data_IF_164577884855
#
_entry.id   IF_164577884855
#
_cell.length_a   1.000
_cell.length_b   1.000
_cell.length_c   1.000
_cell.angle_alpha   90.00
_cell.angle_beta   90.00
_cell.angle_gamma   90.00
#
_symmetry.space_group_name_H-M   'P 1'
#
loop_
_entity.id
_entity.type
_entity.pdbx_description
1 polymer ?
#
# COMPACT_ATOMS: atom_id res chain seq x y z
N UNK A 1 1.48 -45.10 6.49
CA UNK A 1 -0.06 -43.76 6.77
C UNK A 1 0.33 -42.51 6.17
N UNK A 2 -0.05 -42.86 4.90
CA UNK A 2 0.35 -41.85 3.92
C UNK A 2 -0.32 -40.74 4.13
N UNK A 3 -0.50 -39.63 4.90
CA UNK A 3 -0.57 -38.47 4.81
C UNK A 3 -1.01 -37.52 3.52
N UNK A 4 -2.13 -37.51 3.00
CA UNK A 4 -2.58 -36.73 1.84
C UNK A 4 -2.11 -35.69 1.74
N UNK A 5 -1.02 -34.92 1.29
CA UNK A 5 -1.17 -33.65 1.31
C UNK A 5 -2.25 -32.61 0.36
N UNK A 6 -3.30 -32.58 0.99
CA UNK A 6 -4.44 -32.17 0.58
C UNK A 6 -3.61 -30.30 0.25
N UNK A 7 -3.70 -30.42 -1.19
CA UNK A 7 -3.45 -29.09 -1.87
C UNK A 7 -3.59 -28.15 -1.06
N UNK A 8 -2.81 -26.65 -1.05
CA UNK A 8 -3.14 -25.60 -0.42
C UNK A 8 -3.67 -24.66 -1.31
N UNK A 9 -4.09 -24.97 -2.17
CA UNK A 9 -5.02 -24.60 -3.52
C UNK A 9 -6.18 -25.29 -3.87
N UNK A 10 -7.17 -24.90 -4.33
CA UNK A 10 -8.64 -25.41 -4.73
C UNK A 10 -9.88 -24.76 -5.18
N UNK A 11 -10.73 -25.46 -5.92
CA UNK A 11 -11.51 -24.60 -6.28
C UNK A 11 -12.53 -24.71 -5.79
N UNK A 12 -13.08 -23.20 -5.43
CA UNK A 12 -14.05 -23.18 -4.20
C UNK A 12 -15.68 -23.71 -5.34
N UNK A 13 -16.52 -23.30 -4.61
CA UNK A 13 -18.00 -23.75 -5.59
C UNK A 13 -18.73 -22.76 -6.39
N UNK A 14 -18.15 -21.62 -6.17
CA UNK A 14 -18.32 -20.14 -7.69
C UNK A 14 -17.00 -20.69 -8.54
N UNK A 15 -16.52 -21.50 -8.52
CA UNK A 15 -15.65 -21.32 -9.75
C UNK A 15 -14.24 -20.49 -9.46
N UNK A 16 -14.25 -19.43 -8.28
CA UNK A 16 -13.00 -19.04 -7.17
C UNK A 16 -11.82 -20.11 -7.22
N UNK A 17 -10.92 -19.44 -7.55
CA UNK A 17 -9.08 -20.20 -6.41
C UNK A 17 -9.64 -19.61 -4.80
N UNK A 18 -9.62 -20.80 -4.54
CA UNK A 18 -9.29 -20.75 -2.82
C UNK A 18 -7.97 -21.29 -2.32
N UNK A 19 -7.09 -20.09 -1.41
CA UNK A 19 -5.85 -20.54 -0.69
C UNK A 19 -5.68 -20.33 0.54
N UNK A 20 -5.27 -21.47 1.25
CA UNK A 20 -5.19 -21.26 2.24
C UNK A 20 -3.87 -21.20 2.79
N UNK A 21 -3.84 -19.89 3.76
CA UNK A 21 -2.68 -19.29 4.12
C UNK A 21 -2.08 -20.42 5.58
N UNK A 22 -1.54 -20.85 5.32
CA UNK A 22 -0.47 -21.86 6.17
C UNK A 22 1.18 -21.36 6.51
N UNK A 23 1.61 -21.56 8.02
CA UNK A 23 2.43 -21.43 8.51
C UNK A 23 3.84 -22.71 7.94
N UNK A 24 4.71 -22.12 6.91
CA UNK A 24 5.23 -22.95 6.55
C UNK A 24 6.70 -23.09 7.87
N UNK A 25 6.88 -24.04 7.79
CA UNK A 25 8.29 -25.03 8.51
C UNK A 25 8.93 -25.76 7.68
N UNK A 26 10.59 -25.21 7.41
CA UNK A 26 11.36 -26.15 6.89
C UNK A 26 12.52 -25.81 7.17
N UNK A 27 13.88 -26.93 6.54
CA UNK A 27 15.18 -27.47 7.16
C UNK A 27 15.56 -27.11 5.39
N UNK A 28 16.72 -26.47 5.45
CA UNK A 28 17.39 -26.15 4.59
C UNK A 28 18.90 -26.04 4.50
N UNK A 29 19.68 -26.68 3.59
CA UNK A 29 20.75 -26.97 3.61
C UNK A 29 21.85 -25.40 3.92
N UNK A 30 23.01 -25.66 4.41
CA UNK A 30 23.63 -24.30 4.47
C UNK A 30 24.05 -23.33 3.19
N UNK A 31 24.37 -23.86 2.23
CA UNK A 31 24.24 -23.35 1.01
C UNK A 31 23.52 -23.44 -0.03
N UNK A 32 21.97 -23.26 0.53
CA UNK A 32 20.98 -22.77 -0.35
C UNK A 32 21.28 -21.62 -0.60
N UNK A 33 20.47 -21.35 -2.16
CA UNK A 33 21.17 -19.80 -2.58
C UNK A 33 19.32 -19.25 -2.36
N UNK A 34 18.49 -19.93 -1.76
CA UNK A 34 17.22 -19.17 -1.30
C UNK A 34 17.25 -19.57 0.26
N UNK A 35 18.00 -19.72 0.80
CA UNK A 35 18.27 -19.58 2.51
C UNK A 35 17.57 -18.45 3.18
N UNK A 36 17.86 -17.21 2.39
CA UNK A 36 17.36 -15.94 2.86
C UNK A 36 16.10 -15.65 2.99
N UNK A 37 15.50 -15.97 1.78
CA UNK A 37 13.81 -15.67 1.14
C UNK A 37 13.06 -17.25 2.58
N UNK A 38 13.50 -18.42 2.28
CA UNK A 38 13.15 -19.14 3.37
C UNK A 38 12.82 -18.75 4.88
N UNK A 39 14.25 -18.63 5.12
CA UNK A 39 14.11 -18.15 6.65
C UNK A 39 13.33 -16.84 6.45
N UNK A 40 12.92 -15.59 6.13
CA UNK A 40 11.94 -14.74 6.19
C UNK A 40 10.73 -15.32 6.00
N UNK A 41 9.80 -16.41 5.26
CA UNK A 41 8.82 -16.69 5.17
C UNK A 41 8.73 -17.80 6.37
N UNK A 42 9.88 -18.31 7.22
CA UNK A 42 9.55 -18.93 8.38
C UNK A 42 9.37 -17.91 9.86
N UNK A 43 10.16 -16.60 9.25
CA UNK A 43 9.82 -15.49 10.44
C UNK A 43 8.63 -14.98 10.44
N UNK A 44 8.38 -14.40 8.95
CA UNK A 44 7.01 -13.87 8.82
C UNK A 44 5.63 -14.54 9.43
N UNK A 45 5.77 -16.13 9.24
CA UNK A 45 5.26 -17.08 9.89
C UNK A 45 4.65 -16.70 10.91
N UNK A 46 5.21 -16.64 11.97
CA UNK A 46 5.03 -16.09 13.27
C UNK A 46 4.09 -14.76 13.55
N UNK A 47 3.64 -14.34 12.66
CA UNK A 47 2.78 -12.93 12.68
C UNK A 47 1.40 -13.59 12.56
N UNK A 48 0.45 -13.01 13.07
CA UNK A 48 -0.92 -13.20 12.27
C UNK A 48 -1.70 -12.04 11.43
N UNK A 49 -1.62 -12.58 10.11
CA UNK A 49 -1.69 -11.61 8.78
C UNK A 49 -3.12 -11.52 8.94
N UNK A 50 -4.32 -11.63 10.01
CA UNK A 50 -5.71 -11.32 9.92
C UNK A 50 -6.06 -10.41 10.81
N UNK A 51 -4.99 -10.22 11.67
CA UNK A 51 -5.47 -8.90 12.51
C UNK A 51 -5.62 -7.71 12.38
N UNK A 52 -4.68 -7.42 11.49
CA UNK A 52 -4.57 -6.28 10.27
C UNK A 52 -5.58 -6.45 9.61
N UNK A 53 -6.03 -6.86 8.91
CA UNK A 53 -6.66 -7.11 7.97
C UNK A 53 -8.34 -7.02 8.36
N UNK A 54 -8.52 -7.93 9.42
CA UNK A 54 -9.50 -7.91 10.19
C UNK A 54 -10.42 -6.40 11.07
N UNK A 55 -9.22 -5.50 11.14
CA UNK A 55 -8.83 -4.31 11.43
C UNK A 55 -9.94 -3.30 10.79
N UNK A 56 -8.74 -3.55 9.23
CA UNK A 56 -9.51 -2.78 7.64
C UNK A 56 -10.93 -2.87 7.72
N UNK A 57 -10.74 -4.58 7.90
CA UNK A 57 -12.32 -4.64 7.33
C UNK A 57 -13.16 -4.44 8.28
N UNK A 58 -12.87 -4.05 9.45
CA UNK A 58 -14.26 -3.37 10.16
C UNK A 58 -14.40 -1.83 9.92
N UNK A 59 -13.38 -1.27 9.76
CA UNK A 59 -13.37 0.28 9.38
C UNK A 59 -13.56 1.01 8.72
N UNK A 60 -13.55 0.29 7.07
CA UNK A 60 -13.84 0.43 6.07
C UNK A 60 -15.06 -0.20 5.45
N UNK A 61 -15.35 -1.05 5.89
CA UNK A 61 -16.95 -2.25 5.70
C UNK A 61 -16.47 -2.57 4.38
N UNK A 62 -15.08 -3.38 4.17
CA UNK A 62 -14.51 -4.20 3.32
C UNK A 62 -14.73 -5.21 3.88
N UNK A 63 -14.83 -6.68 2.49
CA UNK A 63 -14.92 -8.10 3.60
C UNK A 63 -13.14 -8.37 3.05
N UNK A 64 -12.64 -9.14 4.27
CA UNK A 64 -11.40 -9.32 4.55
C UNK A 64 -10.73 -10.09 3.47
N UNK A 65 -11.69 -10.84 3.08
CA UNK A 65 -11.11 -11.73 1.44
C UNK A 65 -10.45 -10.64 0.33
N UNK A 66 -11.36 -9.66 0.28
CA UNK A 66 -11.33 -8.57 -0.78
C UNK A 66 -10.25 -7.89 -0.55
N UNK A 67 -10.04 -7.62 0.41
CA UNK A 67 -9.04 -6.65 1.22
C UNK A 67 -7.59 -8.04 0.98
N UNK A 68 -7.58 -8.83 1.49
CA UNK A 68 -6.68 -10.20 1.09
C UNK A 68 -5.93 -10.06 -0.41
N UNK A 69 -7.05 -9.96 -1.30
CA UNK A 69 -6.90 -10.27 -2.96
C UNK A 69 -6.59 -8.92 -3.12
N UNK A 70 -6.98 -7.76 -2.97
CA UNK A 70 -6.14 -6.74 -2.82
C UNK A 70 -4.31 -6.56 -2.26
N UNK A 71 -3.95 -6.76 -1.62
CA UNK A 71 -3.06 -6.83 -0.82
C UNK A 71 -2.14 -7.82 -2.01
N UNK A 72 -2.62 -9.04 -2.02
CA UNK A 72 -1.69 -9.66 -3.31
C UNK A 72 -1.66 -9.59 -4.80
N UNK A 73 -2.74 -8.57 -5.14
CA UNK A 73 -2.71 -8.38 -6.45
C UNK A 73 -2.05 -6.01 -6.57
N UNK A 74 -1.67 -6.13 -5.71
CA UNK A 74 -0.91 -5.09 -5.22
C UNK A 74 0.52 -5.42 -4.81
N UNK A 75 0.92 -6.00 -4.21
CA UNK A 75 2.40 -6.32 -3.88
C UNK A 75 2.90 -7.58 -4.15
N UNK A 76 2.07 -9.20 -4.48
CA UNK A 76 2.76 -10.40 -4.96
C UNK A 76 2.92 -9.99 -6.59
N UNK A 77 1.95 -9.64 -7.13
CA UNK A 77 1.91 -9.31 -8.93
C UNK A 77 2.97 -7.92 -9.10
N UNK A 78 3.15 -6.83 -8.07
CA UNK A 78 4.13 -6.14 -8.79
C UNK A 78 5.61 -5.97 -8.33
N UNK A 79 6.03 -7.58 -8.33
CA UNK A 79 6.81 -7.82 -8.11
C UNK A 79 8.44 -7.57 -8.19
N UNK A 80 7.76 -6.31 -6.98
CA UNK A 80 9.08 -5.03 -6.80
C UNK A 80 8.94 -4.25 -5.66
N UNK A 81 9.18 -4.97 -4.15
CA UNK A 81 9.19 -4.03 -2.96
C UNK A 81 9.84 -2.83 -3.20
N UNK A 82 11.29 -3.15 -4.07
CA UNK A 82 12.07 -1.96 -4.48
C UNK A 82 11.39 -0.76 -5.68
N UNK A 83 10.23 -0.99 -6.29
CA UNK A 83 9.72 -0.24 -7.02
C UNK A 83 8.25 0.42 -6.41
N UNK A 84 8.26 0.07 -5.19
CA UNK A 84 6.79 0.84 -4.65
C UNK A 84 7.16 1.92 -3.65
N UNK A 85 8.25 2.01 -3.10
CA UNK A 85 9.02 3.11 -2.26
C UNK A 85 9.52 4.16 -3.69
N UNK A 86 10.00 3.86 -4.76
CA UNK A 86 10.60 4.63 -5.46
C UNK A 86 9.90 5.19 -6.99
N UNK A 87 8.86 4.32 -7.82
CA UNK A 87 8.22 4.32 -8.87
C UNK A 87 8.96 3.73 -9.87
N UNK A 88 8.10 3.30 -10.75
CA UNK A 88 8.51 2.69 -12.36
C UNK A 88 9.46 3.52 -13.25
N UNK A 89 9.24 4.71 -12.99
CA UNK A 89 9.83 6.11 -13.67
C UNK A 89 10.89 6.01 -12.62
N UNK A 90 11.09 6.42 -11.55
CA UNK A 90 12.35 6.24 -11.24
C UNK A 90 13.37 5.34 -10.86
N UNK A 91 13.00 4.24 -10.99
CA UNK A 91 13.77 2.91 -11.49
C UNK A 91 14.38 2.64 -13.42
N UNK A 92 13.81 3.17 -14.48
CA UNK A 92 14.02 3.42 -15.24
C UNK A 92 14.96 4.27 -15.13
N UNK A 93 14.71 5.49 -14.81
CA UNK A 93 15.89 6.99 -14.14
C UNK A 93 17.21 6.73 -13.92
N UNK A 94 17.15 5.71 -13.05
CA UNK A 94 18.61 5.22 -12.08
C UNK A 94 18.86 4.05 -13.03
N UNK A 95 18.18 3.45 -13.35
CA UNK A 95 19.29 2.48 -14.42
C UNK A 95 19.31 3.04 -16.07
N UNK A 96 19.15 3.69 -16.11
CA UNK A 96 19.28 4.92 -17.35
C UNK A 96 21.49 4.82 -17.97
N UNK A 97 21.48 5.41 -16.56
CA UNK A 97 23.27 5.59 -16.73
C UNK A 97 23.92 4.27 -16.83
N UNK A 98 23.50 3.06 -16.27
CA UNK A 98 23.80 2.22 -16.38
C UNK A 98 24.36 1.20 -17.64
N UNK A 99 23.06 1.24 -17.86
CA UNK A 99 22.88 0.44 -19.25
C UNK A 99 23.36 1.17 -20.57
N UNK A 100 23.93 2.60 -20.57
CA UNK A 100 24.33 3.57 -21.46
C UNK A 100 25.92 3.16 -20.61
N UNK A 101 26.42 2.96 -19.81
CA UNK A 101 27.31 2.78 -19.57
C UNK A 101 27.71 1.29 -20.10
N UNK A 102 27.25 0.12 -19.88
CA UNK A 102 27.43 -1.09 -20.25
C UNK A 102 27.16 -1.22 -21.76
N UNK A 103 26.45 -0.36 -22.19
CA UNK A 103 26.75 -0.50 -24.06
C UNK A 103 28.31 0.06 -24.64
N UNK A 104 28.35 0.75 -24.21
CA UNK A 104 30.02 1.98 -24.31
C UNK A 104 31.04 0.32 -23.78
N UNK A 105 30.83 -0.35 -22.84
CA UNK A 105 31.77 -1.19 -22.55
C UNK A 105 32.93 -0.64 -21.58
N UNK A 106 33.45 0.95 -21.60
CA UNK A 106 34.28 1.10 -21.51
C UNK A 106 34.34 1.18 -19.77
N UNK A 107 35.66 1.41 -19.34
CA UNK A 107 35.93 1.62 -17.44
C UNK A 107 35.47 3.13 -17.11
N UNK A 108 35.66 4.16 -18.05
CA UNK A 108 35.55 5.60 -17.94
C UNK A 108 34.16 5.82 -18.02
N UNK A 109 33.24 4.97 -18.96
CA UNK A 109 31.89 5.14 -18.98
C UNK A 109 31.22 4.33 -17.87
N UNK A 110 31.67 3.56 -17.36
CA UNK A 110 31.15 3.06 -15.88
C UNK A 110 31.32 3.81 -14.74
N UNK A 111 32.65 4.22 -14.72
CA UNK A 111 33.13 5.70 -14.09
C UNK A 111 32.45 6.96 -13.82
N UNK A 112 32.02 7.26 -15.15
CA UNK A 112 30.80 8.46 -15.13
C UNK A 112 29.25 8.62 -14.93
N UNK A 113 29.14 7.06 -15.06
CA UNK A 113 27.73 6.58 -14.77
C UNK A 113 27.68 6.25 -13.06
N UNK A 114 28.61 5.69 -12.61
CA UNK A 114 28.70 5.74 -11.09
C UNK A 114 28.66 6.90 -10.64
N UNK A 115 29.17 8.24 -10.65
CA UNK A 115 29.47 9.25 -10.29
C UNK A 115 27.58 9.88 -10.64
N UNK A 116 27.09 9.89 -12.06
CA UNK A 116 25.70 10.88 -11.99
C UNK A 116 25.09 9.68 -10.95
N UNK A 117 25.16 8.20 -10.95
CA UNK A 117 23.97 7.34 -9.81
C UNK A 117 24.29 8.19 -8.33
N UNK A 118 25.44 7.98 -8.17
CA UNK A 118 25.77 9.03 -6.63
C UNK A 118 25.28 9.95 -6.49
N UNK A 119 24.92 11.38 -7.56
CA UNK A 119 24.55 12.30 -7.63
C UNK A 119 23.01 12.23 -7.49
N UNK A 120 21.93 11.22 -8.03
CA UNK A 120 20.83 11.34 -7.83
C UNK A 120 20.21 10.62 -6.71
N UNK A 121 20.94 9.59 -6.22
CA UNK A 121 20.84 8.74 -4.92
C UNK A 121 21.13 10.08 -3.94
N UNK A 122 22.52 10.55 -3.49
CA UNK A 122 22.15 12.20 -2.87
C UNK A 122 21.07 12.46 -2.18
N UNK A 123 20.17 13.01 -3.20
CA UNK A 123 18.88 13.70 -2.95
C UNK A 123 18.06 12.48 -2.17
N UNK A 124 18.13 11.38 -2.43
CA UNK A 124 17.05 10.19 -2.02
C UNK A 124 17.88 10.01 -0.67
N UNK A 125 19.03 10.09 -0.40
CA UNK A 125 19.75 10.08 0.77
C UNK A 125 19.55 11.16 2.06
N UNK A 126 19.41 12.48 1.75
CA UNK A 126 19.32 13.71 1.99
C UNK A 126 18.12 13.54 3.32
N UNK A 127 16.86 12.99 3.39
CA UNK A 127 15.94 13.28 4.24
C UNK A 127 15.91 12.10 5.04
N UNK A 128 17.11 10.63 4.59
CA UNK A 128 17.19 9.70 6.03
C UNK A 128 18.43 10.04 6.84
N UNK A 129 19.64 10.73 6.41
CA UNK A 129 20.27 11.97 7.14
C UNK A 129 19.83 12.93 7.97
N UNK A 130 19.33 13.73 7.44
CA UNK A 130 18.48 14.50 8.36
C UNK A 130 16.56 14.68 7.68
N UNK A 131 16.31 14.13 9.15
CA UNK A 131 14.53 13.56 9.10
C UNK A 131 13.86 15.00 9.15
N UNK A 132 14.04 16.17 9.32
CA UNK A 132 13.98 17.49 10.03
C UNK A 132 14.05 18.53 8.61
N UNK A 133 14.78 17.72 7.01
CA UNK A 133 14.12 18.56 6.25
C UNK A 133 13.36 18.57 5.08
N UNK A 134 12.49 17.58 5.82
CA UNK A 134 10.67 17.68 5.43
C UNK A 134 10.11 17.33 6.58
N UNK A 135 9.25 18.00 7.36
CA UNK A 135 8.76 18.49 8.48
C UNK A 135 7.69 18.07 7.97
N UNK A 136 6.89 16.75 8.78
CA UNK A 136 5.93 15.85 8.51
C UNK A 136 4.84 16.68 8.05
N UNK A 137 4.27 16.66 6.56
CA UNK A 137 2.62 17.50 6.38
C UNK A 137 1.90 17.03 7.07
N UNK A 138 1.50 17.69 8.40
CA UNK A 138 0.09 17.78 8.90
C UNK A 138 -0.78 17.55 7.88
N UNK A 139 -1.80 16.48 7.97
CA UNK A 139 -2.59 16.39 6.98
C UNK A 139 -3.57 17.85 7.01
N UNK A 140 -3.67 17.93 5.87
CA UNK A 140 -4.40 19.54 5.68
C UNK A 140 -6.02 18.65 6.26
N UNK A 141 -6.75 18.81 7.25
CA UNK A 141 -8.21 18.89 7.47
C UNK A 141 -8.14 20.63 7.50
N UNK A 142 -8.43 20.89 6.28
CA UNK A 142 -9.30 21.80 5.73
C UNK A 142 -10.60 20.77 6.69
N UNK A 143 -11.14 21.46 7.51
CA UNK A 143 -13.02 21.47 7.69
C UNK A 143 -13.45 22.52 6.99
N UNK A 144 -13.73 21.86 5.65
CA UNK A 144 -14.84 22.70 5.50
C UNK A 144 -16.09 23.15 6.42
N UNK A 145 -16.08 23.73 7.33
CA UNK A 145 -17.28 23.95 7.60
C UNK A 145 -17.79 25.27 7.16
N UNK A 146 -18.26 25.27 5.95
CA UNK A 146 -19.23 26.92 5.64
C UNK A 146 -20.40 26.85 6.36
N UNK A 147 -20.92 27.85 6.74
CA UNK A 147 -21.50 28.59 7.79
C UNK A 147 -22.55 28.81 6.39
N UNK A 148 -23.66 28.35 6.27
CA UNK A 148 -24.86 28.73 6.00
C UNK A 148 -25.19 30.38 5.68
N UNK A 149 -24.80 31.40 4.77
CA UNK A 149 -25.12 32.87 5.11
C UNK A 149 -27.00 33.11 4.69
N UNK A 150 -27.58 33.21 6.28
CA UNK A 150 -28.54 34.27 6.40
C UNK A 150 -29.69 33.91 5.32
N UNK A 151 -30.84 33.41 5.31
CA UNK A 151 -31.85 34.09 4.67
C UNK A 151 -32.45 34.73 5.95
N UNK A 152 -32.54 35.99 6.04
CA UNK A 152 -32.73 37.17 6.74
C UNK A 152 -34.12 37.38 6.59
N UNK A 153 -35.13 37.67 7.62
CA UNK A 153 -36.08 38.31 8.04
C UNK A 153 -37.24 38.70 7.04
N UNK A 154 -38.76 38.60 7.10
CA UNK A 154 -39.69 39.55 7.71
C UNK A 154 -40.59 38.91 8.42
N UNK A 155 -40.25 39.88 9.47
CA UNK A 155 -41.85 40.44 10.35
C UNK A 155 -42.52 41.49 10.28
N UNK A 156 -44.20 41.12 10.33
CA UNK A 156 -45.16 41.91 11.18
C UNK A 156 -46.48 41.60 10.18
N UNK A 157 -47.46 41.18 10.20
CA UNK A 157 -48.09 41.73 11.83
C UNK A 157 -49.77 41.53 11.33
N UNK A 158 -50.33 40.81 12.76
CA UNK A 158 -51.69 40.93 13.45
C UNK A 158 -52.92 40.49 12.63
N UNK A 159 -53.31 39.99 14.00
CA UNK A 159 -55.15 39.81 14.24
C UNK A 159 -55.75 39.22 13.41
N UNK A 160 -56.29 38.17 13.95
CA UNK A 160 -58.25 37.97 14.91
C UNK A 160 -59.16 38.21 13.54
N UNK A 161 -59.55 37.19 12.86
CA UNK A 161 -61.00 37.12 13.00
C UNK A 161 -61.21 35.40 13.03
N UNK A 162 -62.40 35.35 13.93
CA UNK A 162 -63.91 35.29 14.39
C UNK A 162 -64.69 34.57 13.21
N UNK A 163 -65.28 33.14 13.83
CA UNK A 163 -65.92 32.57 13.93
C UNK A 163 -68.03 33.43 13.55
N UNK A 164 -68.61 32.80 12.78
CA UNK A 164 -69.29 32.27 13.33
C UNK A 164 -70.08 31.00 12.22
N UNK A 165 -70.74 30.36 12.19
CA UNK A 165 -72.27 30.21 12.78
C UNK A 165 -72.50 28.43 12.71
N UNK A 166 -73.45 27.49 13.56
CA UNK A 166 -74.56 26.61 13.60
C UNK A 166 -74.78 26.17 12.02
N UNK A 167 -75.01 24.90 12.19
CA UNK A 167 -75.91 23.81 13.24
C UNK A 167 -75.49 22.44 12.85
#
# INVERSE_FOLDING_TARGET
MDEEVAGDVWTGPDGDEVVRLRRWKGDWAANDPHANFKSDVVGYGLLDPLETLRGMSRNLDIPIGAIARYVLARWATGGSGGLLEIGPVMVHRLWAPVEEAEREGTDEERLRAYHQLRQMLSWLKLPLDDPTVYPPQAEDRTEDNTPDPAEDGTPGHRSEYGTPDRN
#
